data_IF_640098356801
#
_entry.id   IF_640098356801
#
_cell.length_a   1.000
_cell.length_b   1.000
_cell.length_c   1.000
_cell.angle_alpha   90.00
_cell.angle_beta   90.00
_cell.angle_gamma   90.00
#
_symmetry.space_group_name_H-M   'P 1'
#
loop_
_entity.id
_entity.type
_entity.pdbx_description
1 polymer ?
#
# COMPACT_ATOMS: atom_id res chain seq x y z
N UNK A 1 -4.00 -37.98 19.66
CA UNK A 1 -4.00 -37.14 18.42
C UNK A 1 -4.67 -36.54 17.78
N UNK A 2 -5.05 -35.19 18.36
CA UNK A 2 -5.92 -34.54 17.42
C UNK A 2 -5.68 -34.23 16.10
N UNK A 3 -6.91 -33.89 15.43
CA UNK A 3 -7.15 -33.91 13.75
C UNK A 3 -6.53 -32.60 13.84
N UNK A 4 -5.50 -32.60 13.03
CA UNK A 4 -4.59 -31.72 12.32
C UNK A 4 -5.72 -30.44 11.37
N UNK A 5 -6.43 -31.14 10.82
CA UNK A 5 -7.32 -30.53 9.91
C UNK A 5 -8.77 -29.73 11.00
N UNK A 6 -8.85 -30.25 11.95
CA UNK A 6 -9.56 -29.00 13.02
C UNK A 6 -8.71 -28.00 13.40
N UNK A 7 -7.66 -27.90 13.06
CA UNK A 7 -6.88 -26.89 13.69
C UNK A 7 -6.45 -25.82 12.37
N UNK A 8 -6.32 -26.18 11.39
CA UNK A 8 -6.64 -25.11 10.44
C UNK A 8 -8.10 -24.43 9.89
N UNK A 9 -9.10 -25.12 9.97
CA UNK A 9 -10.39 -24.66 9.97
C UNK A 9 -10.49 -23.47 11.13
N UNK A 10 -9.59 -22.67 11.97
CA UNK A 10 -9.46 -21.80 13.04
C UNK A 10 -8.81 -20.71 12.25
N UNK A 11 -7.95 -20.67 11.13
CA UNK A 11 -6.76 -19.70 11.30
C UNK A 11 -6.81 -19.25 10.12
N UNK A 12 -7.57 -18.96 9.20
CA UNK A 12 -8.26 -18.88 7.68
C UNK A 12 -9.54 -18.18 7.55
N UNK A 13 -9.79 -17.32 7.10
CA UNK A 13 -10.99 -16.91 6.55
C UNK A 13 -10.99 -16.07 4.92
N UNK A 14 -12.16 -15.77 4.50
CA UNK A 14 -12.21 -14.92 3.38
C UNK A 14 -13.90 -14.50 2.88
N UNK A 15 -14.10 -13.58 3.44
CA UNK A 15 -15.30 -12.61 3.62
C UNK A 15 -15.43 -11.35 2.32
N UNK A 16 -16.78 -11.18 1.91
CA UNK A 16 -17.27 -10.16 0.79
C UNK A 16 -17.65 -9.00 2.20
N UNK A 17 -17.15 -7.82 2.03
CA UNK A 17 -17.19 -6.64 2.57
C UNK A 17 -19.03 -6.33 2.40
N UNK A 18 -19.51 -6.83 1.62
CA UNK A 18 -21.17 -6.92 1.34
C UNK A 18 -21.85 -8.01 1.96
N UNK A 19 -21.23 -8.56 2.48
CA UNK A 19 -21.59 -9.76 3.15
C UNK A 19 -22.07 -9.37 4.61
N UNK A 20 -20.90 -8.65 5.19
CA UNK A 20 -20.96 -8.45 6.99
C UNK A 20 -22.17 -7.30 7.04
N UNK A 21 -23.46 -8.42 7.51
CA UNK A 21 -24.73 -8.01 7.97
C UNK A 21 -24.28 -6.81 9.57
N UNK A 22 -23.39 -7.38 9.66
CA UNK A 22 -23.15 -7.02 11.88
C UNK A 22 -21.68 -6.84 11.87
N UNK A 23 -21.38 -5.53 12.00
CA UNK A 23 -19.98 -5.06 12.45
C UNK A 23 -19.55 -6.00 13.83
N UNK A 24 -20.41 -6.20 14.68
CA UNK A 24 -20.15 -6.40 16.09
C UNK A 24 -19.67 -7.89 15.69
N UNK A 25 -20.57 -8.63 14.92
CA UNK A 25 -20.19 -10.52 14.94
C UNK A 25 -18.89 -10.53 14.39
N UNK A 26 -17.94 -9.40 14.03
CA UNK A 26 -16.93 -9.90 13.38
C UNK A 26 -15.57 -10.13 15.08
N UNK A 27 -16.15 -8.77 15.80
CA UNK A 27 -15.44 -8.85 17.05
C UNK A 27 -15.87 -10.23 17.98
N UNK A 28 -16.77 -10.55 17.65
CA UNK A 28 -17.31 -11.56 18.76
C UNK A 28 -16.42 -12.99 17.82
N UNK A 29 -16.32 -12.93 16.53
CA UNK A 29 -15.35 -14.62 15.50
C UNK A 29 -14.26 -14.06 16.04
N UNK A 30 -13.31 -13.16 15.66
CA UNK A 30 -12.12 -13.15 15.71
C UNK A 30 -11.69 -12.13 16.51
N UNK A 31 -11.07 -12.33 17.60
CA UNK A 31 -10.43 -11.71 18.74
C UNK A 31 -9.35 -10.75 17.83
N UNK A 32 -9.29 -9.39 17.84
CA UNK A 32 -8.43 -8.52 17.37
C UNK A 32 -7.60 -8.42 17.68
N UNK A 33 -6.91 -9.05 18.80
CA UNK A 33 -5.64 -9.31 19.09
C UNK A 33 -4.62 -10.67 18.69
N UNK A 34 -5.14 -11.65 17.69
CA UNK A 34 -4.69 -12.62 17.40
C UNK A 34 -4.99 -12.51 15.77
N UNK A 35 -5.54 -12.11 14.66
CA UNK A 35 -6.05 -11.90 13.64
C UNK A 35 -4.91 -10.94 12.58
N UNK A 36 -4.41 -11.19 11.68
CA UNK A 36 -3.95 -10.01 10.72
C UNK A 36 -5.34 -9.84 9.65
N UNK A 37 -5.04 -9.10 9.17
CA UNK A 37 -6.53 -8.87 8.13
C UNK A 37 -5.80 -8.22 6.53
N UNK A 38 -5.98 -8.39 5.52
CA UNK A 38 -5.82 -7.68 4.10
C UNK A 38 -7.15 -7.53 3.58
N UNK A 39 -7.70 -6.12 3.55
CA UNK A 39 -8.74 -5.65 3.50
C UNK A 39 -8.44 -5.20 1.26
N UNK A 40 -9.26 -5.58 0.60
CA UNK A 40 -9.65 -4.61 -0.39
C UNK A 40 -11.00 -4.23 -0.97
N UNK A 41 -10.87 -2.81 -0.67
CA UNK A 41 -11.74 -2.40 -0.45
C UNK A 41 -12.25 -1.45 -1.73
N UNK A 42 -13.58 -1.65 -2.11
CA UNK A 42 -13.49 -0.68 -3.39
C UNK A 42 -14.87 0.70 -3.16
N UNK A 43 -14.28 1.30 -3.04
CA UNK A 43 -15.17 2.91 -2.71
C UNK A 43 -14.62 3.64 -4.21
N UNK A 44 -14.65 4.98 -3.82
CA UNK A 44 -14.60 5.96 -4.39
C UNK A 44 -12.66 5.72 -5.32
N UNK A 45 -11.78 5.38 -4.12
CA UNK A 45 -10.74 4.84 -4.59
C UNK A 45 -10.72 3.54 -4.47
N UNK A 46 -9.68 2.41 -5.28
CA UNK A 46 -9.54 0.95 -4.66
C UNK A 46 -8.37 0.36 -4.20
N UNK A 47 -8.55 0.49 -2.65
CA UNK A 47 -6.98 0.74 -1.62
C UNK A 47 -7.27 -1.02 -1.31
N UNK A 48 -6.01 -1.69 -1.17
CA UNK A 48 -5.27 -2.45 -0.65
C UNK A 48 -4.93 -2.22 1.01
N UNK A 49 -5.66 -2.64 2.43
CA UNK A 49 -5.22 -2.57 3.55
C UNK A 49 -4.69 -3.75 4.21
N UNK A 50 -3.59 -3.51 4.89
CA UNK A 50 -3.12 -4.71 6.04
C UNK A 50 -3.37 -4.21 7.56
N UNK A 51 -3.94 -4.74 8.14
CA UNK A 51 -4.06 -4.50 9.36
C UNK A 51 -3.05 -6.02 10.01
N UNK A 52 -2.98 -4.75 11.27
CA UNK A 52 -1.96 -5.60 12.37
C UNK A 52 -2.91 -5.81 13.74
N UNK A 53 -3.09 -6.90 13.90
CA UNK A 53 -3.71 -7.28 15.22
C UNK A 53 -3.90 -6.20 16.10
N UNK A 54 -2.86 -5.08 16.40
CA UNK A 54 -2.63 -4.23 17.51
C UNK A 54 -2.94 -2.79 17.03
N UNK A 55 -3.45 -2.72 15.66
CA UNK A 55 -3.92 -1.37 15.57
C UNK A 55 -5.14 -1.28 15.55
N UNK A 56 -6.08 -0.34 16.49
CA UNK A 56 -7.48 -0.47 16.36
C UNK A 56 -7.32 0.30 14.98
N UNK A 57 -9.22 0.00 14.16
CA UNK A 57 -9.06 0.70 12.94
C UNK A 57 -11.18 0.71 13.01
N UNK A 58 -11.72 2.15 12.39
CA UNK A 58 -12.55 2.29 12.34
C UNK A 58 -13.44 1.68 10.60
N UNK A 59 -14.41 0.95 10.63
CA UNK A 59 -15.29 0.44 9.23
C UNK A 59 -15.93 1.92 9.34
N UNK A 60 -15.80 2.52 7.72
CA UNK A 60 -16.85 3.07 6.92
C UNK A 60 -17.99 2.44 6.48
N UNK A 61 -19.17 2.69 6.84
CA UNK A 61 -20.57 1.83 6.34
C UNK A 61 -20.24 2.25 4.61
N UNK A 62 -20.89 0.82 3.78
CA UNK A 62 -20.82 1.09 2.33
C UNK A 62 -19.97 0.47 1.79
N UNK A 63 -19.23 -0.50 1.93
CA UNK A 63 -17.94 -0.51 1.01
C UNK A 63 -17.80 -1.91 0.45
N UNK A 64 -18.12 -1.85 -0.93
CA UNK A 64 -17.79 -3.44 -0.99
C UNK A 64 -15.96 -3.91 -1.12
N UNK A 65 -16.14 -5.41 -1.51
CA UNK A 65 -14.55 -5.86 -1.55
C UNK A 65 -14.59 -7.33 -1.26
N UNK A 66 -13.26 -7.26 -0.30
CA UNK A 66 -12.89 -8.48 0.18
C UNK A 66 -11.96 -8.88 1.69
N UNK A 67 -12.31 -9.49 2.52
CA UNK A 67 -11.59 -9.44 3.52
C UNK A 67 -11.23 -11.10 3.52
N UNK A 68 -9.77 -10.71 3.96
CA UNK A 68 -9.11 -12.11 3.97
C UNK A 68 -8.30 -11.98 5.80
N UNK A 69 -8.75 -12.74 6.14
CA UNK A 69 -8.64 -12.79 7.96
C UNK A 69 -7.09 -14.25 8.40
N UNK A 70 -6.60 -14.19 9.08
CA UNK A 70 -5.52 -14.99 9.06
C UNK A 70 -4.74 -14.87 10.59
N UNK A 71 -4.81 -16.16 11.37
CA UNK A 71 -3.34 -16.18 12.47
C UNK A 71 -2.32 -16.21 11.92
N UNK A 72 -1.31 -15.57 12.87
CA UNK A 72 0.29 -15.81 12.74
C UNK A 72 0.85 -17.10 12.25
N UNK A 73 0.06 -18.18 13.00
CA UNK A 73 0.05 -19.70 13.00
C UNK A 73 -0.52 -20.39 11.77
N UNK A 74 -1.01 -19.58 10.69
CA UNK A 74 -1.44 -19.82 9.57
C UNK A 74 -0.21 -20.47 8.64
N UNK A 75 1.26 -19.24 8.81
CA UNK A 75 2.53 -19.08 8.08
C UNK A 75 2.85 -20.31 8.93
N UNK A 76 4.19 -20.98 8.24
CA UNK A 76 5.03 -21.55 8.71
C UNK A 76 6.46 -20.89 9.89
N UNK A 77 6.42 -21.36 10.69
CA UNK A 77 7.55 -20.31 12.00
C UNK A 77 8.72 -19.43 10.91
N UNK A 78 9.17 -19.69 9.87
CA UNK A 78 10.13 -18.74 9.14
C UNK A 78 9.21 -17.38 8.71
N UNK A 79 8.19 -17.11 8.54
CA UNK A 79 7.45 -16.55 7.79
C UNK A 79 6.85 -15.94 8.91
N UNK A 80 6.15 -16.46 10.05
CA UNK A 80 5.45 -15.74 11.07
C UNK A 80 6.31 -14.79 11.99
N UNK A 81 7.77 -14.91 12.00
CA UNK A 81 8.78 -14.23 12.47
C UNK A 81 8.95 -12.87 11.36
N UNK A 82 8.65 -13.27 10.05
CA UNK A 82 8.54 -11.66 9.53
C UNK A 82 7.59 -11.15 8.89
N UNK A 83 6.44 -11.80 9.03
CA UNK A 83 5.66 -10.89 8.81
C UNK A 83 5.30 -9.26 9.59
N UNK A 84 5.66 -9.53 11.11
CA UNK A 84 5.74 -8.59 12.41
C UNK A 84 7.04 -7.46 11.60
N UNK A 85 7.97 -8.09 10.82
CA UNK A 85 8.76 -7.06 10.47
C UNK A 85 8.89 -6.31 9.39
N UNK A 86 7.13 -6.40 8.18
CA UNK A 86 7.05 -6.14 7.29
C UNK A 86 6.46 -5.09 7.07
N UNK A 87 7.19 -3.88 6.32
CA UNK A 87 6.87 -2.68 6.22
C UNK A 87 5.32 -2.05 6.66
N UNK A 88 4.27 -3.06 5.71
CA UNK A 88 2.64 -2.97 5.79
C UNK A 88 2.08 -3.26 7.44
N UNK A 89 2.70 -3.90 8.63
CA UNK A 89 2.38 -4.59 9.32
C UNK A 89 3.27 -3.93 10.72
N UNK A 90 4.07 -3.21 10.64
CA UNK A 90 4.79 -2.14 11.50
C UNK A 90 3.82 -0.63 11.89
N UNK A 91 3.71 -0.32 13.27
CA UNK A 91 3.43 0.65 13.51
C UNK A 91 4.52 1.53 12.96
N UNK A 92 3.27 3.37 12.82
CA UNK A 92 3.74 4.32 11.62
C UNK A 92 4.18 3.66 10.80
N UNK A 93 4.21 3.06 9.44
CA UNK A 93 3.96 2.93 8.35
C UNK A 93 3.08 2.62 7.89
N UNK A 94 2.65 3.60 6.35
CA UNK A 94 1.40 3.43 5.69
C UNK A 94 0.36 2.23 5.50
N UNK A 95 -0.17 1.46 5.86
CA UNK A 95 -0.36 0.34 5.23
C UNK A 95 -1.35 0.47 4.62
N UNK A 96 -1.90 1.45 3.54
CA UNK A 96 -2.98 1.33 2.78
C UNK A 96 -1.99 1.69 1.00
N UNK A 97 -2.30 0.85 0.39
CA UNK A 97 -2.38 0.76 -1.09
C UNK A 97 -3.22 1.68 -1.96
N UNK A 98 -2.97 2.31 -2.44
CA UNK A 98 -3.93 2.63 -3.71
C UNK A 98 -3.63 2.14 -4.92
N UNK A 99 -4.56 1.25 -5.36
CA UNK A 99 -4.35 0.49 -6.78
C UNK A 99 -5.08 1.16 -7.71
N UNK A 100 -4.18 0.82 -8.95
CA UNK A 100 -4.74 1.15 -10.21
C UNK A 100 -5.80 0.54 -11.38
N UNK A 101 -6.39 0.72 -12.24
CA UNK A 101 -7.49 -0.62 -12.66
C UNK A 101 -6.80 -1.75 -13.07
N UNK A 102 -5.35 -1.51 -13.67
CA UNK A 102 -4.78 -2.68 -13.64
C UNK A 102 -4.66 -3.37 -12.55
N UNK A 103 -3.82 -2.59 -11.34
CA UNK A 103 -3.45 -3.33 -10.38
C UNK A 103 -4.86 -3.62 -9.34
N UNK A 104 -5.97 -3.49 -9.22
CA UNK A 104 -7.41 -3.91 -9.05
C UNK A 104 -7.97 -5.36 -9.83
N UNK A 105 -7.63 -5.55 -10.74
CA UNK A 105 -7.78 -6.24 -11.87
C UNK A 105 -7.02 -7.79 -11.50
N UNK A 106 -6.34 -7.79 -10.86
CA UNK A 106 -4.92 -8.92 -10.48
C UNK A 106 -5.36 -8.89 -8.85
N UNK A 107 -5.05 -8.00 -8.24
CA UNK A 107 -5.42 -8.17 -6.71
C UNK A 107 -7.08 -8.64 -6.68
N UNK A 108 -7.95 -8.56 -7.34
CA UNK A 108 -9.20 -9.02 -7.40
C UNK A 108 -9.61 -10.36 -7.66
N UNK A 109 -8.38 -10.44 -8.32
CA UNK A 109 -8.68 -11.74 -8.76
C UNK A 109 -7.86 -12.94 -8.27
N UNK A 110 -7.25 -12.59 -7.82
CA UNK A 110 -6.19 -13.30 -6.33
C UNK A 110 -7.86 -13.33 -5.02
N UNK A 111 -8.46 -12.09 -4.72
CA UNK A 111 -9.13 -12.62 -3.62
C UNK A 111 -10.34 -13.58 -4.48
N UNK A 112 -10.72 -13.47 -5.39
CA UNK A 112 -11.59 -14.41 -5.78
C UNK A 112 -11.17 -15.88 -5.98
N UNK A 113 -9.93 -15.98 -6.08
CA UNK A 113 -9.56 -17.67 -6.04
C UNK A 113 -9.51 -17.63 -4.88
N UNK A 114 -8.80 -16.77 -3.33
CA UNK A 114 -9.08 -17.78 -2.23
C UNK A 114 -10.53 -18.10 -1.96
N UNK A 115 -11.36 -17.22 -2.48
CA UNK A 115 -12.60 -17.74 -1.82
C UNK A 115 -13.15 -19.08 -2.61
N UNK A 116 -12.88 -19.10 -4.18
CA UNK A 116 -13.41 -20.51 -4.76
C UNK A 116 -12.37 -21.68 -3.82
N UNK A 117 -11.38 -21.31 -3.28
CA UNK A 117 -10.43 -22.77 -3.03
C UNK A 117 -10.72 -22.58 -1.81
N UNK A 118 -10.99 -21.88 -1.12
CA UNK A 118 -11.61 -21.88 0.66
C UNK A 118 -12.72 -23.45 0.60
N UNK A 119 -14.58 -22.84 -0.05
CA UNK A 119 -15.13 -23.59 -0.77
C UNK A 119 -15.01 -24.67 -1.62
N UNK A 120 -13.41 -25.01 -1.93
CA UNK A 120 -13.25 -26.50 -2.38
C UNK A 120 -12.83 -27.38 -1.28
N UNK A 121 -13.33 -28.64 -2.29
CA UNK A 121 -12.64 -30.10 -1.64
C UNK A 121 -11.21 -30.37 -1.66
N UNK A 122 -10.46 -29.39 -2.08
CA UNK A 122 -9.10 -30.07 -2.86
C UNK A 122 -8.20 -29.93 -1.22
N UNK A 123 -7.25 -31.13 -1.58
CA UNK A 123 -6.44 -31.77 -0.35
C UNK A 123 -5.54 -30.43 0.08
N UNK A 124 -4.90 -29.80 -0.73
CA UNK A 124 -4.12 -28.43 -0.50
C UNK A 124 -4.41 -27.29 -0.46
N UNK A 125 -5.97 -26.89 -0.12
CA UNK A 125 -6.36 -25.97 -0.37
C UNK A 125 -5.47 -24.80 0.46
N UNK A 126 -5.58 -25.12 1.77
CA UNK A 126 -5.02 -24.12 2.60
C UNK A 126 -2.91 -23.84 2.55
N UNK A 127 -2.73 -24.90 1.93
CA UNK A 127 -0.77 -24.15 0.85
C UNK A 127 -1.33 -23.92 -0.06
N UNK A 128 -2.40 -23.64 -0.88
CA UNK A 128 -2.51 -22.77 -2.06
C UNK A 128 -2.88 -21.55 -1.58
N UNK A 129 -3.86 -20.94 -0.12
CA UNK A 129 -4.18 -20.25 0.27
C UNK A 129 -2.79 -19.24 1.19
N UNK A 130 -2.07 -20.17 1.32
CA UNK A 130 -0.84 -19.52 1.66
C UNK A 130 -0.27 -18.72 0.90
N UNK A 131 -0.38 -19.09 -0.41
CA UNK A 131 0.58 -18.35 -1.41
C UNK A 131 -0.27 -17.46 -2.08
N UNK A 132 -1.46 -17.55 -2.04
CA UNK A 132 -2.06 -16.10 -2.20
C UNK A 132 -1.80 -15.30 -1.28
N UNK A 133 -1.95 -14.88 -0.20
CA UNK A 133 -1.65 -14.25 1.11
C UNK A 133 -0.06 -13.92 0.65
N UNK A 134 0.80 -14.53 0.71
CA UNK A 134 2.10 -14.28 0.24
C UNK A 134 2.38 -13.25 -0.94
N UNK A 135 1.43 -13.96 -1.99
CA UNK A 135 1.54 -12.98 -3.22
C UNK A 135 0.92 -11.10 -2.75
N UNK A 136 -0.20 -11.63 -2.39
CA UNK A 136 -0.94 -10.39 -1.42
C UNK A 136 0.56 -9.02 -1.04
N UNK A 137 0.93 -10.13 -0.12
CA UNK A 137 2.22 -9.50 0.85
C UNK A 137 3.19 -8.91 -0.80
N UNK A 138 3.96 -10.17 -1.36
CA UNK A 138 4.59 -9.17 -2.16
C UNK A 138 4.37 -8.30 -3.06
N UNK A 139 3.22 -8.14 -3.52
CA UNK A 139 2.58 -7.08 -4.39
C UNK A 139 2.96 -5.83 -3.79
N UNK A 140 2.52 -5.90 -2.31
CA UNK A 140 2.41 -4.83 -1.37
C UNK A 140 3.79 -3.63 -1.29
N UNK A 141 5.09 -5.20 -1.00
CA UNK A 141 6.31 -4.85 -0.96
C UNK A 141 6.85 -4.58 -2.36
N UNK A 142 6.70 -4.84 -3.15
CA UNK A 142 7.10 -4.45 -4.68
C UNK A 142 6.34 -2.34 -4.90
N UNK A 143 5.13 -2.67 -4.25
CA UNK A 143 4.81 -1.34 -4.43
C UNK A 143 5.25 -0.46 -3.33
N UNK A 144 5.61 -0.38 -2.15
CA UNK A 144 6.46 -0.08 -1.23
C UNK A 144 7.94 0.12 -2.03
N UNK A 145 8.56 -1.37 -2.41
CA UNK A 145 10.19 -0.62 -2.90
C UNK A 145 10.06 0.12 -4.19
N UNK A 146 8.74 0.47 -4.85
CA UNK A 146 8.91 2.12 -6.08
C UNK A 146 8.49 3.01 -4.84
N UNK A 147 8.37 3.04 -3.76
CA UNK A 147 8.02 4.53 -3.10
C UNK A 147 9.65 4.22 -1.82
N UNK A 148 10.16 3.28 -1.86
CA UNK A 148 12.00 3.71 -1.38
C UNK A 148 13.03 3.64 -2.51
N UNK A 149 12.45 3.61 -3.47
CA UNK A 149 13.65 4.33 -4.61
C UNK A 149 12.97 6.01 -4.99
N UNK A 150 12.59 6.40 -4.04
CA UNK A 150 12.60 7.99 -3.99
C UNK A 150 13.38 8.52 -3.31
N UNK A 151 14.68 8.25 -2.82
CA UNK A 151 15.60 8.71 -2.31
C UNK A 151 16.38 9.10 -3.65
N UNK A 152 16.53 8.52 -4.88
CA UNK A 152 16.99 9.01 -5.95
C UNK A 152 16.68 10.19 -6.48
N UNK A 153 15.54 10.87 -6.20
CA UNK A 153 15.02 12.17 -6.83
C UNK A 153 14.79 12.81 -5.62
N UNK A 154 14.35 12.60 -4.16
CA UNK A 154 15.21 13.28 -3.20
C UNK A 154 15.94 14.28 -2.90
N UNK A 155 16.03 15.72 -3.09
CA UNK A 155 16.75 16.95 -2.79
C UNK A 155 16.36 17.66 -4.05
N UNK A 156 17.53 19.15 -3.83
CA UNK A 156 17.06 19.85 -4.71
C UNK A 156 17.00 20.00 -6.03
N UNK A 157 16.41 20.61 -7.15
CA UNK A 157 16.10 20.63 -8.66
C UNK A 157 16.01 22.06 -9.19
N UNK A 158 16.92 22.66 -9.49
CA UNK A 158 17.14 24.08 -10.09
C UNK A 158 17.12 24.52 -11.55
N UNK A 159 16.19 25.12 -11.77
CA UNK A 159 15.95 26.31 -13.44
C UNK A 159 17.71 26.64 -13.73
N UNK A 160 17.93 26.55 -14.74
CA UNK A 160 19.49 27.11 -15.36
C UNK A 160 19.47 28.39 -14.80
N UNK A 161 18.84 28.93 -14.52
CA UNK A 161 19.04 30.29 -14.22
C UNK A 161 18.95 30.87 -12.56
N UNK A 162 18.56 29.75 -12.06
CA UNK A 162 18.49 29.56 -10.39
C UNK A 162 17.29 30.12 -9.88
N UNK A 163 16.43 30.65 -10.77
CA UNK A 163 15.32 31.77 -10.43
C UNK A 163 14.16 30.77 -9.84
N UNK A 164 13.62 29.16 -9.99
CA UNK A 164 13.26 28.30 -9.80
C UNK A 164 14.13 27.31 -8.85
N UNK A 165 13.68 26.79 -7.21
CA UNK A 165 14.38 25.86 -6.49
C UNK A 165 13.21 25.15 -6.12
N UNK A 166 12.82 23.79 -6.65
CA UNK A 166 12.04 22.75 -5.86
C UNK A 166 12.78 21.66 -5.88
N UNK A 167 12.01 21.98 -4.39
CA UNK A 167 12.59 20.84 -3.66
C UNK A 167 12.13 19.52 -3.15
N UNK A 168 12.24 18.11 -3.79
CA UNK A 168 11.30 16.79 -3.20
C UNK A 168 11.73 16.25 -1.77
N UNK A 169 11.08 16.15 -0.93
CA UNK A 169 11.56 16.28 0.50
C UNK A 169 10.77 14.18 0.65
N UNK A 170 12.01 13.62 1.99
CA UNK A 170 11.61 12.47 1.88
C UNK A 170 9.93 12.46 2.47
N UNK A 171 9.41 11.61 2.39
CA UNK A 171 7.94 11.22 2.91
C UNK A 171 7.38 11.72 1.81
N UNK A 172 7.15 12.51 -0.07
CA UNK A 172 6.55 12.64 -0.31
C UNK A 172 6.27 14.07 -0.84
N UNK A 173 6.95 14.61 -0.16
CA UNK A 173 6.26 16.56 -0.02
C UNK A 173 7.51 17.03 -0.72
N UNK A 174 6.70 18.02 -1.61
CA UNK A 174 7.45 19.19 -2.17
C UNK A 174 7.52 20.84 -1.46
N UNK A 175 8.58 20.94 -1.89
CA UNK A 175 8.35 23.34 -1.34
C UNK A 175 9.07 23.29 -2.64
N UNK A 176 8.27 24.14 -3.29
CA UNK A 176 8.75 25.21 -4.51
C UNK A 176 8.91 26.78 -4.40
N UNK A 177 10.57 27.38 -4.21
CA UNK A 177 10.68 28.85 -4.32
C UNK A 177 10.81 29.49 -5.76
N UNK A 178 10.30 30.34 -5.82
CA UNK A 178 10.50 31.44 -7.36
C UNK A 178 11.53 32.70 -6.37
N UNK A 179 12.32 33.16 -7.03
CA UNK A 179 12.63 34.09 -6.65
C UNK A 179 13.20 34.23 -5.58
N UNK A 180 12.46 35.40 -5.14
CA UNK A 180 12.50 35.87 -3.64
C UNK A 180 11.29 35.23 -2.74
N UNK A 181 10.35 34.78 -3.42
CA UNK A 181 8.99 34.14 -2.50
C UNK A 181 9.41 32.48 -2.70
N UNK A 182 10.05 32.56 -1.12
CA UNK A 182 10.18 31.18 -0.28
C UNK A 182 8.56 30.53 -0.32
N UNK A 183 8.71 29.08 -0.98
CA UNK A 183 7.29 28.11 -0.71
C UNK A 183 6.30 28.88 -1.68
N UNK A 184 6.64 29.12 -2.68
CA UNK A 184 5.50 29.75 -3.82
C UNK A 184 4.84 28.31 -3.58
N UNK A 185 4.94 27.03 -4.05
CA UNK A 185 4.14 26.00 -4.13
C UNK A 185 4.76 24.91 -2.88
N UNK A 186 3.50 24.52 -1.96
CA UNK A 186 3.86 23.37 -1.38
C UNK A 186 3.06 22.05 -1.40
N UNK A 187 3.56 21.21 -2.08
CA UNK A 187 2.16 19.51 -1.53
C UNK A 187 2.86 18.81 -1.52
N UNK A 188 1.91 17.31 -2.34
CA UNK A 188 2.30 15.70 -2.38
C UNK A 188 3.01 15.56 -3.59
N UNK A 189 3.43 14.81 -3.54
CA UNK A 189 3.87 14.18 -5.22
C UNK A 189 4.33 12.25 -4.96
N UNK A 190 4.19 11.84 -6.33
CA UNK A 190 4.16 10.75 -6.12
C UNK A 190 4.83 9.67 -7.27
N UNK A 191 5.93 8.99 -7.07
CA UNK A 191 6.78 8.72 -8.26
C UNK A 191 6.37 7.04 -8.72
N UNK A 192 6.01 7.26 -10.30
CA UNK A 192 5.95 5.64 -10.87
C UNK A 192 7.20 5.70 -11.98
N UNK A 193 7.92 4.83 -11.55
CA UNK A 193 9.07 4.89 -12.17
C UNK A 193 10.01 5.84 -12.28
N UNK A 194 10.06 6.92 -13.72
CA UNK A 194 11.12 7.57 -13.85
C UNK A 194 9.80 9.09 -14.10
N UNK A 195 8.18 8.99 -13.48
CA UNK A 195 7.18 9.80 -14.02
C UNK A 195 6.85 10.40 -12.28
N UNK A 196 6.91 11.77 -12.53
CA UNK A 196 5.90 12.61 -11.42
C UNK A 196 4.47 12.74 -11.40
N UNK A 197 3.86 12.74 -9.94
CA UNK A 197 2.44 13.44 -10.22
C UNK A 197 2.81 14.05 -9.10
N UNK A 198 2.20 15.32 -9.20
CA UNK A 198 1.83 16.45 -8.26
C UNK A 198 0.37 16.69 -7.89
N UNK A 199 0.49 16.92 -6.51
CA UNK A 199 -0.66 17.45 -5.95
C UNK A 199 -0.31 18.58 -4.68
N UNK A 200 -0.80 20.01 -5.48
CA UNK A 200 -0.59 21.27 -4.10
C UNK A 200 -1.77 21.01 -2.99
N UNK A 201 -1.23 21.66 -2.44
CA UNK A 201 -2.10 21.89 -0.77
C UNK A 201 -3.94 22.45 -1.05
N UNK A 202 -3.64 23.35 -2.35
CA UNK A 202 -4.99 24.11 -2.84
C UNK A 202 -5.44 23.09 -3.74
N UNK A 203 -5.20 21.89 -3.74
CA UNK A 203 -5.94 21.14 -4.93
C UNK A 203 -4.95 21.08 -6.35
N UNK A 204 -4.50 22.00 -7.01
CA UNK A 204 -4.02 21.63 -7.98
C UNK A 204 -3.07 20.49 -8.69
N UNK A 205 -3.03 19.97 -9.52
CA UNK A 205 -2.47 19.02 -10.07
C UNK A 205 -1.28 19.42 -11.21
N UNK A 206 -0.12 18.17 -11.34
CA UNK A 206 0.63 18.79 -12.49
C UNK A 206 1.44 17.53 -12.54
N UNK A 207 2.58 17.56 -13.76
CA UNK A 207 3.21 16.27 -13.93
C UNK A 207 4.54 16.53 -14.43
N UNK A 208 5.68 15.24 -14.32
CA UNK A 208 7.00 15.51 -15.05
C UNK A 208 7.30 14.30 -15.29
N UNK A 209 8.46 14.14 -15.70
CA UNK A 209 9.11 13.07 -15.84
C UNK A 209 10.76 13.81 -15.42
N UNK A 210 11.43 12.54 -15.01
CA UNK A 210 13.19 12.70 -15.11
C UNK A 210 13.98 11.88 -16.62
N UNK A 211 14.30 12.62 -17.21
CA UNK A 211 14.94 12.08 -18.30
C UNK A 211 16.91 12.56 -18.25
N UNK A 212 17.38 11.45 -18.36
CA UNK A 212 19.06 11.83 -18.29
C UNK A 212 19.25 12.31 -16.83
N UNK A 213 19.12 12.44 -16.46
CA UNK A 213 19.17 13.21 -14.38
C UNK A 213 19.03 14.57 -14.37
N UNK A 214 17.69 14.79 -15.54
CA UNK A 214 16.95 16.03 -15.45
C UNK A 214 15.50 16.31 -15.31
N UNK A 215 14.99 16.65 -14.81
CA UNK A 215 13.65 17.04 -14.70
C UNK A 215 13.21 17.86 -15.17
N UNK A 216 11.59 17.35 -16.32
CA UNK A 216 10.99 17.97 -17.25
C UNK A 216 9.34 18.13 -16.69
N UNK A 217 9.16 19.47 -15.87
CA UNK A 217 8.09 19.46 -15.48
C UNK A 217 7.12 20.77 -15.50
N UNK A 218 5.81 20.79 -15.75
CA UNK A 218 4.98 22.14 -16.11
C UNK A 218 5.61 22.98 -16.97
N UNK A 219 6.61 22.54 -18.28
CA UNK A 219 7.06 23.62 -19.32
C UNK A 219 8.37 23.66 -18.56
N UNK A 220 8.84 23.23 -17.33
CA UNK A 220 10.32 23.85 -16.78
C UNK A 220 11.10 22.51 -16.93
N UNK A 221 12.56 23.11 -16.96
CA UNK A 221 13.51 22.02 -16.94
C UNK A 221 14.51 22.50 -15.87
N UNK A 222 14.51 21.30 -15.03
CA UNK A 222 15.11 21.53 -13.73
C UNK A 222 16.27 20.56 -13.23
N UNK A 223 17.13 20.88 -12.80
CA UNK A 223 18.70 20.18 -12.79
C UNK A 223 18.97 20.32 -11.08
N UNK A 224 19.35 19.16 -11.22
CA UNK A 224 20.00 18.58 -9.71
C UNK A 224 21.09 19.41 -9.26
N UNK A 225 20.40 20.08 -8.04
CA UNK A 225 21.68 20.97 -7.53
C UNK A 225 23.03 20.21 -6.63
N UNK A 226 23.60 20.06 -7.32
CA UNK A 226 25.05 19.40 -6.67
C UNK A 226 24.96 20.59 -5.00
N UNK A 227 25.02 19.41 -4.09
CA UNK A 227 25.84 20.15 -2.63
C UNK A 227 27.34 20.20 -2.82
N UNK A 228 28.02 21.60 -3.51
CA UNK A 228 28.86 22.01 -3.19
C UNK A 228 29.34 21.75 -1.82
N UNK A 229 30.80 20.50 -2.18
CA UNK A 229 31.20 20.64 -0.26
C UNK A 229 32.12 21.45 0.05
#
# INVERSE_FOLDING_TARGET
>A
MGNIEEKEVSCFDILRLEDIVQPGWMHDKYNQDDFYKIALIKGAVVTLIFFNPKIPYTWEDEQTGFLCIFKGTFFSQKMKDKINKLPMFRTGKDPVYMLTGKQDIIVSGIFSRMREELSSDYLYKYDLLRNYVTELIHFALKKTGTMENNDKYIGMWVTADGYIRHELLPGGRYDEARGNRKSAYQGSYKLTGDHIDYKDDTGFTADGDFRDGVLYHAGMVLYREEKKL
#
